data_IF_849681941814
#
_entry.id   IF_849681941814
#
_cell.length_a   1.000
_cell.length_b   1.000
_cell.length_c   1.000
_cell.angle_alpha   90.00
_cell.angle_beta   90.00
_cell.angle_gamma   90.00
#
_symmetry.space_group_name_H-M   'P 1'
#
loop_
_entity.id
_entity.type
_entity.pdbx_description
1 polymer ?
#
# COMPACT_ATOMS: atom_id res chain seq x y z
N UNK A 1 -17.54 -6.15 8.16
CA UNK A 1 -16.34 -5.49 7.90
C UNK A 1 -16.46 -4.28 9.15
N UNK A 2 -15.19 -4.53 9.80
CA UNK A 2 -15.65 -3.16 11.12
C UNK A 2 -15.19 -1.60 9.84
N UNK A 3 -15.47 -0.59 10.44
CA UNK A 3 -14.85 0.57 10.04
C UNK A 3 -14.16 1.38 10.83
N UNK A 4 -13.24 1.85 10.73
CA UNK A 4 -12.81 3.52 11.73
C UNK A 4 -12.99 4.31 11.01
N UNK A 5 -13.22 5.61 11.39
CA UNK A 5 -13.99 7.07 11.44
C UNK A 5 -12.37 7.79 11.79
N UNK A 6 -11.60 8.33 10.43
CA UNK A 6 -10.63 9.30 10.84
C UNK A 6 -10.92 10.69 10.56
N UNK A 7 -10.39 11.45 11.06
CA UNK A 7 -10.54 12.69 10.85
C UNK A 7 -9.35 13.28 10.66
N UNK A 8 -8.40 14.20 9.42
CA UNK A 8 -7.46 14.32 8.66
C UNK A 8 -7.08 15.65 8.55
N UNK A 9 -6.10 16.53 8.56
CA UNK A 9 -6.11 17.60 8.18
C UNK A 9 -4.99 17.64 6.59
N UNK A 10 -5.94 18.00 5.50
CA UNK A 10 -5.02 18.54 4.46
C UNK A 10 -5.01 19.87 3.84
N UNK A 11 -4.29 19.93 3.06
CA UNK A 11 -4.13 21.01 2.24
C UNK A 11 -5.15 21.68 1.21
N UNK A 12 -5.66 22.40 0.76
CA UNK A 12 -7.30 22.97 0.09
C UNK A 12 -6.96 22.57 -1.01
N UNK A 13 -5.75 22.48 -1.60
CA UNK A 13 -5.58 22.50 -2.89
C UNK A 13 -5.27 20.83 -3.14
N UNK A 14 -4.75 19.62 -2.63
CA UNK A 14 -4.93 18.08 -2.28
C UNK A 14 -6.59 17.67 -2.50
N UNK A 15 -7.11 18.86 -1.12
CA UNK A 15 -8.80 18.32 -1.29
C UNK A 15 -9.19 18.70 -2.71
N UNK A 16 -9.32 20.01 -3.32
CA UNK A 16 -9.75 19.80 -4.72
C UNK A 16 -9.00 19.19 -6.03
N UNK A 17 -7.94 18.77 -5.67
CA UNK A 17 -7.56 18.07 -6.64
C UNK A 17 -7.39 16.86 -6.79
N UNK A 18 -8.00 16.52 -5.01
CA UNK A 18 -8.53 14.58 -5.19
C UNK A 18 -9.87 15.03 -5.82
N UNK A 19 -10.93 15.65 -5.42
CA UNK A 19 -12.25 15.70 -5.87
C UNK A 19 -12.26 15.72 -7.20
N UNK A 20 -11.60 16.45 -8.04
CA UNK A 20 -11.54 17.16 -9.39
C UNK A 20 -11.35 15.38 -10.35
N UNK A 21 -9.91 14.79 -9.74
CA UNK A 21 -9.41 13.40 -10.05
C UNK A 21 -10.74 12.35 -10.01
N UNK A 22 -11.35 12.37 -8.55
CA UNK A 22 -12.68 11.23 -8.61
C UNK A 22 -13.65 11.69 -9.85
N UNK A 23 -13.92 13.03 -10.24
CA UNK A 23 -15.11 13.31 -10.86
C UNK A 23 -14.68 12.64 -12.53
N UNK A 24 -13.63 13.61 -12.70
CA UNK A 24 -13.05 12.90 -13.92
C UNK A 24 -13.03 11.40 -14.51
N UNK A 25 -13.45 10.41 -12.86
CA UNK A 25 -13.30 9.11 -13.52
C UNK A 25 -15.09 8.73 -13.50
N UNK A 26 -16.27 9.69 -12.84
CA UNK A 26 -16.90 9.31 -13.16
C UNK A 26 -17.40 8.88 -11.28
N UNK A 27 -16.68 8.85 -10.63
CA UNK A 27 -17.23 9.18 -9.20
C UNK A 27 -17.58 10.18 -8.70
N UNK A 28 -17.34 10.40 -7.07
CA UNK A 28 -17.82 11.66 -6.58
C UNK A 28 -18.96 11.02 -5.91
N UNK A 29 -19.30 10.17 -5.32
CA UNK A 29 -20.54 9.06 -4.65
C UNK A 29 -19.85 9.18 -3.17
N UNK A 30 -20.54 8.95 -2.57
CA UNK A 30 -20.58 9.22 -1.01
C UNK A 30 -19.72 7.42 -0.62
N UNK A 31 -18.16 8.01 -0.31
CA UNK A 31 -17.85 6.09 -0.12
C UNK A 31 -16.00 6.26 -1.08
N UNK A 32 -16.64 7.17 -1.93
CA UNK A 32 -15.21 7.06 -3.05
C UNK A 32 -14.45 7.95 -2.61
N UNK A 33 -13.88 8.82 -1.75
CA UNK A 33 -12.85 9.72 -1.05
C UNK A 33 -12.39 8.51 0.23
N UNK A 34 -13.32 7.95 1.01
CA UNK A 34 -13.05 6.94 1.97
C UNK A 34 -11.85 5.64 1.21
N UNK A 35 -13.12 5.41 0.41
CA UNK A 35 -12.11 4.35 -0.32
C UNK A 35 -10.58 4.80 -1.29
N UNK A 36 -10.64 5.55 -2.22
CA UNK A 36 -9.43 6.22 -2.38
C UNK A 36 -8.44 6.27 -1.18
N UNK A 37 -8.86 7.29 -0.11
CA UNK A 37 -7.26 7.39 0.76
C UNK A 37 -7.31 5.93 1.37
N UNK A 38 -8.07 5.03 1.53
CA UNK A 38 -7.73 3.81 2.08
C UNK A 38 -6.92 2.77 0.74
N UNK A 39 -6.93 2.73 0.11
CA UNK A 39 -6.01 2.44 -1.16
C UNK A 39 -4.97 2.97 -1.13
N UNK A 40 -5.04 4.45 -1.03
CA UNK A 40 -3.21 5.32 -1.17
C UNK A 40 -2.78 4.77 -0.23
N UNK A 41 -3.36 4.75 1.07
CA UNK A 41 -2.59 4.25 2.48
C UNK A 41 -1.68 3.14 2.43
N UNK A 42 -2.72 1.89 1.76
CA UNK A 42 -2.29 0.56 1.72
C UNK A 42 -1.49 0.10 0.79
N UNK A 43 -1.34 1.25 -0.61
CA UNK A 43 0.08 1.21 -1.67
C UNK A 43 0.91 1.58 -0.93
N UNK A 44 0.94 2.82 -0.39
CA UNK A 44 2.09 3.30 -0.13
C UNK A 44 2.85 2.75 1.75
N UNK A 45 1.98 2.27 2.27
CA UNK A 45 2.34 1.03 3.71
C UNK A 45 2.93 0.17 2.97
N UNK A 46 2.71 -0.33 1.83
CA UNK A 46 3.33 -1.76 0.91
C UNK A 46 4.43 -1.39 0.16
N UNK A 47 4.49 -0.03 -0.27
CA UNK A 47 5.94 0.41 -0.73
C UNK A 47 6.81 0.64 0.28
N UNK A 48 6.64 1.15 1.21
CA UNK A 48 7.86 1.45 2.72
C UNK A 48 7.97 0.30 2.62
N UNK A 49 7.14 -1.04 3.04
CA UNK A 49 7.54 -2.06 3.28
C UNK A 49 8.55 -3.09 2.09
N UNK A 50 8.27 -2.54 1.16
CA UNK A 50 9.41 -3.79 0.06
C UNK A 50 10.57 -2.49 0.33
N UNK A 51 10.61 -1.43 0.18
CA UNK A 51 12.16 -0.37 0.27
C UNK A 51 12.80 -0.98 1.48
N UNK A 52 12.04 -1.07 2.77
CA UNK A 52 12.16 -1.69 3.64
C UNK A 52 13.28 -3.00 3.69
N UNK A 53 12.45 -3.97 3.29
CA UNK A 53 12.92 -5.29 3.27
C UNK A 53 13.92 -5.43 1.78
N UNK A 54 14.60 -4.42 0.94
CA UNK A 54 15.43 -4.48 -0.08
C UNK A 54 16.18 -4.16 0.98
N UNK A 55 16.27 -2.86 1.32
CA UNK A 55 17.07 -2.29 2.13
C UNK A 55 18.03 -3.41 3.30
N UNK A 56 17.49 -3.78 4.39
CA UNK A 56 17.83 -5.04 5.23
C UNK A 56 18.25 -5.55 4.37
N UNK A 57 18.46 -6.19 3.20
CA UNK A 57 18.76 -7.41 2.52
C UNK A 57 19.85 -6.99 1.36
N UNK A 58 20.26 -5.94 1.28
CA UNK A 58 20.89 -4.76 0.56
C UNK A 58 22.58 -5.71 0.67
N UNK A 59 22.78 -6.29 1.72
CA UNK A 59 24.21 -7.01 1.94
C UNK A 59 23.86 -8.90 1.35
N UNK A 60 23.13 -9.42 0.86
CA UNK A 60 22.88 -10.31 0.22
C UNK A 60 23.09 -10.62 -0.96
N UNK A 61 23.66 -11.53 -1.50
CA UNK A 61 24.06 -11.78 -3.42
C UNK A 61 22.14 -12.47 -3.47
N UNK A 62 22.02 -12.50 -4.74
CA UNK A 62 21.03 -12.54 -5.13
C UNK A 62 20.69 -14.41 -4.76
N UNK A 63 21.71 -15.26 -5.28
CA UNK A 63 21.76 -16.46 -4.68
C UNK A 63 21.20 -16.72 -3.16
N UNK A 64 21.80 -16.16 -1.76
CA UNK A 64 21.40 -16.37 -1.06
C UNK A 64 19.95 -16.16 -0.89
N UNK A 65 19.44 -14.33 -1.24
CA UNK A 65 17.82 -14.39 -1.58
C UNK A 65 17.02 -15.13 -1.81
N UNK A 66 17.61 -16.13 -3.44
CA UNK A 66 16.84 -17.27 -3.82
C UNK A 66 17.09 -18.58 -3.14
N UNK A 67 17.42 -18.69 -2.22
CA UNK A 67 17.84 -19.87 -1.03
C UNK A 67 17.19 -20.00 -0.25
N UNK A 68 16.86 -18.60 0.51
CA UNK A 68 15.72 -18.21 1.56
C UNK A 68 14.39 -17.83 1.08
N UNK A 69 14.07 -17.67 -0.19
CA UNK A 69 12.93 -17.88 -0.79
C UNK A 69 12.28 -19.05 -0.91
N UNK A 70 12.77 -20.31 -1.57
CA UNK A 70 13.01 -21.16 -1.68
C UNK A 70 12.75 -22.11 -0.33
N UNK A 71 13.91 -21.68 1.07
CA UNK A 71 13.31 -22.33 1.81
C UNK A 71 12.07 -22.18 2.50
N UNK A 72 11.54 -20.81 2.54
CA UNK A 72 10.62 -20.21 2.70
C UNK A 72 9.26 -20.98 2.48
N UNK A 73 9.69 -20.75 0.91
CA UNK A 73 8.23 -21.63 -0.03
C UNK A 73 8.15 -23.17 0.44
N UNK A 74 9.42 -23.85 0.95
CA UNK A 74 8.89 -25.45 1.15
C UNK A 74 8.54 -25.36 2.58
N UNK A 75 8.85 -24.46 3.50
CA UNK A 75 8.29 -24.62 4.65
C UNK A 75 6.41 -24.23 4.82
N UNK A 76 6.42 -23.48 4.07
CA UNK A 76 4.89 -23.10 3.78
C UNK A 76 4.21 -24.13 3.39
N UNK A 77 4.79 -24.91 2.32
CA UNK A 77 4.06 -25.74 1.71
C UNK A 77 4.08 -27.68 2.33
N UNK A 78 4.65 -27.74 3.46
CA UNK A 78 4.96 -28.65 4.38
C UNK A 78 3.83 -28.48 5.31
N UNK A 79 3.08 -27.50 5.42
CA UNK A 79 2.03 -26.83 6.46
C UNK A 79 0.68 -27.05 6.24
#
# INVERSE_FOLDING_TARGET
>A
MNTTRWNVAVSTDTDQSLRMFLASQGGGRKGDLSRFIEEAVRAHILELSAEQAKTSNAHLSEAELTEAVDEALDWARKR
#
